data_IF_529715731598
#
_entry.id   IF_529715731598
#
_cell.length_a   1.000
_cell.length_b   1.000
_cell.length_c   1.000
_cell.angle_alpha   90.00
_cell.angle_beta   90.00
_cell.angle_gamma   90.00
#
_symmetry.space_group_name_H-M   'P 1'
#
loop_
_entity.id
_entity.type
_entity.pdbx_description
1 polymer ?
#
# COMPACT_ATOMS: atom_id res chain seq x y z
N UNK A 1 -4.15 40.89 70.12
CA UNK A 1 -3.10 41.77 71.27
C UNK A 1 -2.48 42.50 70.38
N UNK A 2 -2.72 43.86 69.89
CA UNK A 2 -1.72 44.99 70.23
C UNK A 2 -0.64 44.64 68.87
N UNK A 3 0.07 45.42 68.40
CA UNK A 3 -0.59 46.55 68.18
C UNK A 3 0.21 47.73 67.20
N UNK A 4 -0.02 49.11 66.64
CA UNK A 4 0.19 49.72 65.17
C UNK A 4 1.39 50.18 65.55
N UNK A 5 2.22 50.75 64.61
CA UNK A 5 3.22 51.62 64.32
C UNK A 5 3.43 51.86 63.15
N UNK A 6 2.93 53.26 62.68
CA UNK A 6 2.96 54.02 61.35
C UNK A 6 4.66 54.25 61.17
N UNK A 7 5.28 54.73 60.02
CA UNK A 7 6.62 55.34 60.04
C UNK A 7 7.01 55.46 58.29
N UNK A 8 5.87 56.20 58.04
CA UNK A 8 6.51 57.18 56.89
C UNK A 8 7.07 57.02 55.43
N UNK A 9 6.16 57.24 54.73
CA UNK A 9 6.52 57.37 53.15
C UNK A 9 7.67 58.26 52.77
N UNK A 10 8.56 58.19 51.89
CA UNK A 10 8.11 58.54 50.58
C UNK A 10 8.30 58.00 49.04
N UNK A 11 7.42 58.46 48.48
CA UNK A 11 7.37 58.07 46.69
C UNK A 11 9.02 57.62 46.16
N UNK A 12 8.99 57.32 45.15
CA UNK A 12 9.71 57.16 44.04
C UNK A 12 9.18 55.84 43.18
N UNK A 13 8.23 55.88 41.80
CA UNK A 13 8.67 55.60 40.56
C UNK A 13 8.18 54.51 40.23
N UNK A 14 6.72 54.82 39.41
CA UNK A 14 5.91 53.73 38.46
C UNK A 14 6.96 53.24 37.59
N UNK A 15 7.17 52.07 37.22
CA UNK A 15 7.21 51.11 36.35
C UNK A 15 6.85 49.99 35.95
N UNK A 16 5.59 49.96 35.18
CA UNK A 16 4.81 48.94 34.96
C UNK A 16 5.50 47.90 34.34
N UNK A 17 5.63 46.26 34.44
CA UNK A 17 6.45 45.55 34.16
C UNK A 17 6.10 43.89 33.78
N UNK A 18 4.70 43.97 32.86
CA UNK A 18 4.47 43.06 32.03
C UNK A 18 5.00 41.56 32.67
N UNK A 19 3.72 40.33 33.11
CA UNK A 19 3.94 38.97 33.12
C UNK A 19 4.08 38.04 31.66
N UNK A 20 5.03 37.07 31.86
CA UNK A 20 5.66 36.27 31.22
C UNK A 20 4.43 34.94 30.89
N UNK A 21 3.84 34.70 30.17
CA UNK A 21 3.49 33.27 29.55
C UNK A 21 3.72 33.09 28.29
N UNK A 22 4.55 31.75 28.64
CA UNK A 22 5.22 31.08 27.57
C UNK A 22 4.12 30.22 27.05
N UNK A 23 4.11 30.35 25.85
CA UNK A 23 3.06 29.63 24.95
C UNK A 23 3.98 28.48 24.36
N UNK A 24 4.10 27.24 24.62
CA UNK A 24 4.43 25.86 23.99
C UNK A 24 3.91 26.02 22.56
N UNK A 25 4.22 26.06 21.97
CA UNK A 25 3.87 26.36 20.63
C UNK A 25 4.03 24.73 19.85
N UNK A 26 3.54 23.94 20.07
CA UNK A 26 3.36 22.38 19.03
C UNK A 26 3.20 22.56 17.21
N UNK A 27 4.33 23.19 16.68
CA UNK A 27 4.21 23.03 15.17
C UNK A 27 3.95 21.99 14.74
N UNK A 28 3.05 21.99 13.79
CA UNK A 28 2.66 20.80 12.97
C UNK A 28 3.74 19.80 11.78
N UNK A 29 5.12 18.84 12.06
CA UNK A 29 5.65 18.47 11.09
C UNK A 29 4.88 18.59 9.78
N UNK A 30 5.07 19.17 8.76
CA UNK A 30 4.42 19.59 7.87
C UNK A 30 5.37 18.03 6.89
N UNK A 31 4.81 17.30 6.25
CA UNK A 31 5.02 16.18 5.61
C UNK A 31 5.60 16.51 4.13
N UNK A 32 7.14 17.35 3.70
CA UNK A 32 6.96 17.85 3.00
C UNK A 32 6.73 16.78 1.58
N UNK A 33 5.68 16.41 0.93
CA UNK A 33 5.46 16.14 -0.19
C UNK A 33 6.43 15.81 -1.25
N UNK A 34 7.66 15.01 -1.34
CA UNK A 34 8.42 14.99 -2.41
C UNK A 34 7.74 14.92 -3.17
N UNK A 35 8.12 15.84 -4.27
CA UNK A 35 7.58 15.16 -5.68
C UNK A 35 8.41 14.32 -6.69
N UNK A 36 7.47 13.66 -7.23
CA UNK A 36 8.12 11.77 -8.09
C UNK A 36 8.99 13.15 -9.43
N UNK A 37 10.01 12.38 -9.59
CA UNK A 37 10.49 13.13 -10.58
C UNK A 37 10.12 12.23 -11.60
N UNK A 38 9.62 13.25 -12.88
CA UNK A 38 9.74 12.88 -14.15
C UNK A 38 10.83 11.66 -14.78
N UNK A 39 10.33 10.79 -15.85
CA UNK A 39 11.60 9.57 -15.83
C UNK A 39 12.11 8.80 -14.87
N UNK A 40 13.52 8.43 -15.26
CA UNK A 40 14.27 7.36 -14.34
C UNK A 40 14.97 8.03 -13.34
N UNK A 41 14.29 7.51 -11.90
CA UNK A 41 15.58 8.23 -10.84
C UNK A 41 15.45 7.06 -10.14
N UNK A 42 16.74 7.07 -9.33
CA UNK A 42 17.33 6.22 -8.17
C UNK A 42 16.95 7.13 -6.89
N UNK A 43 16.33 5.88 -5.86
CA UNK A 43 16.00 6.44 -4.29
C UNK A 43 16.80 5.19 -3.68
N UNK A 44 17.06 5.39 -3.08
CA UNK A 44 17.63 4.73 -1.85
C UNK A 44 17.33 4.99 -0.31
N UNK A 45 17.28 4.06 0.64
CA UNK A 45 16.87 4.42 2.04
C UNK A 45 17.46 3.29 2.71
N UNK A 46 17.79 3.38 3.72
CA UNK A 46 18.52 2.10 4.67
C UNK A 46 17.63 2.29 5.61
N UNK A 47 17.20 0.64 6.14
CA UNK A 47 16.82 0.47 7.22
C UNK A 47 17.20 -1.05 7.78
N UNK A 48 17.54 -0.89 8.72
CA UNK A 48 18.13 -1.63 9.94
C UNK A 48 19.57 -1.59 9.00
N UNK A 49 20.08 -3.34 9.06
CA UNK A 49 21.11 -3.31 8.33
C UNK A 49 21.42 -4.28 6.60
N UNK A 50 19.96 -3.52 5.94
CA UNK A 50 20.06 -3.23 4.46
C UNK A 50 19.66 -2.13 3.59
N UNK A 51 20.11 -1.96 2.86
CA UNK A 51 20.30 -0.75 1.93
C UNK A 51 19.63 -1.22 0.70
N UNK A 52 18.47 -0.59 0.92
CA UNK A 52 17.57 -0.41 -0.12
C UNK A 52 17.80 0.30 -1.02
N UNK A 53 17.96 -0.31 -2.46
CA UNK A 53 17.65 0.88 -3.46
C UNK A 53 16.93 0.58 -5.06
N UNK A 54 16.04 1.28 -5.49
CA UNK A 54 15.45 1.16 -6.61
C UNK A 54 15.20 2.13 -7.29
N UNK A 55 15.63 2.18 -8.59
CA UNK A 55 15.28 2.60 -9.74
C UNK A 55 14.87 2.42 -10.37
N UNK A 56 13.36 3.30 -9.97
CA UNK A 56 12.41 3.28 -10.65
C UNK A 56 11.80 4.46 -11.79
N UNK A 57 10.78 4.14 -12.66
CA UNK A 57 9.90 5.31 -13.30
C UNK A 57 8.59 4.63 -13.12
N UNK A 58 7.83 5.81 -12.59
CA UNK A 58 6.34 5.92 -11.93
C UNK A 58 5.78 7.22 -13.07
N UNK A 59 4.45 6.56 -14.15
CA UNK A 59 3.91 7.11 -15.11
C UNK A 59 2.79 7.45 -14.23
N UNK A 60 2.38 8.26 -14.04
CA UNK A 60 0.85 8.99 -13.76
C UNK A 60 0.28 9.52 -14.73
N UNK A 61 -1.15 9.63 -14.24
CA UNK A 61 -2.20 10.43 -15.14
C UNK A 61 -2.12 11.54 -14.77
N UNK A 62 -2.82 12.72 -15.60
CA UNK A 62 -2.94 13.96 -14.98
C UNK A 62 -3.79 14.23 -13.75
N UNK A 63 -4.67 13.06 -12.85
CA UNK A 63 -5.36 12.97 -12.27
C UNK A 63 -4.13 12.73 -11.09
N UNK A 64 -2.89 12.36 -11.49
CA UNK A 64 -2.05 12.04 -10.19
C UNK A 64 -2.46 10.28 -9.94
N UNK A 65 -3.08 9.16 -10.63
CA UNK A 65 -3.26 8.14 -10.77
C UNK A 65 -2.20 7.16 -10.96
N UNK A 66 -1.60 6.22 -10.80
CA UNK A 66 -0.79 5.52 -11.00
C UNK A 66 -1.40 4.97 -12.40
N UNK A 67 -0.43 4.86 -13.65
CA UNK A 67 -0.89 4.13 -14.94
C UNK A 67 0.45 3.02 -14.90
N UNK A 68 1.36 2.98 -14.64
CA UNK A 68 2.02 1.87 -14.38
C UNK A 68 3.49 2.77 -13.72
N UNK A 69 3.93 1.55 -12.93
CA UNK A 69 5.47 1.44 -11.92
C UNK A 69 6.46 0.44 -12.63
N UNK A 70 7.92 0.90 -13.48
CA UNK A 70 8.71 -0.28 -13.07
C UNK A 70 9.95 -0.16 -12.01
N UNK A 71 10.29 -1.26 -11.37
CA UNK A 71 11.18 -0.66 -10.21
C UNK A 71 12.33 -2.06 -10.80
N UNK A 72 13.40 -1.52 -10.36
CA UNK A 72 15.19 -2.45 -10.18
C UNK A 72 15.64 -2.01 -8.67
N UNK A 73 15.25 -3.20 -8.32
CA UNK A 73 15.52 -2.80 -6.57
C UNK A 73 16.45 -3.76 -6.27
N UNK A 74 17.54 -3.36 -5.54
CA UNK A 74 18.61 -3.89 -4.88
C UNK A 74 18.90 -4.06 -3.29
N UNK A 75 18.73 -4.97 -2.38
CA UNK A 75 18.87 -5.34 -0.85
C UNK A 75 20.25 -5.40 -0.57
N UNK A 76 20.71 -4.52 0.05
CA UNK A 76 22.26 -4.74 0.56
C UNK A 76 22.79 -5.07 1.59
N UNK A 77 23.17 -6.11 2.24
CA UNK A 77 23.85 -6.34 3.95
C UNK A 77 23.17 -7.62 4.59
N UNK A 78 22.39 -7.51 5.64
CA UNK A 78 22.44 -8.83 6.22
C UNK A 78 21.39 -9.85 5.26
N UNK A 79 20.29 -9.69 3.91
CA UNK A 79 19.90 -10.13 3.12
C UNK A 79 20.64 -9.12 1.79
N UNK A 80 20.65 -9.93 0.72
CA UNK A 80 20.99 -9.80 -0.20
C UNK A 80 19.99 -10.34 -1.48
N UNK A 81 19.55 -9.35 -2.17
CA UNK A 81 18.33 -9.68 -2.96
C UNK A 81 18.33 -8.18 -4.33
N UNK A 82 17.92 -8.76 -5.34
CA UNK A 82 17.40 -8.34 -6.44
C UNK A 82 16.19 -8.87 -7.04
N UNK A 83 15.37 -7.50 -7.59
CA UNK A 83 13.76 -7.96 -7.51
C UNK A 83 13.68 -6.41 -8.82
N UNK A 84 13.16 -7.29 -9.91
CA UNK A 84 12.30 -6.78 -10.84
C UNK A 84 11.24 -6.59 -10.89
N UNK A 85 11.01 -5.41 -10.33
CA UNK A 85 8.98 -5.89 -10.22
C UNK A 85 8.28 -4.17 -11.24
N UNK A 86 7.33 -5.13 -11.86
CA UNK A 86 6.37 -4.01 -12.59
C UNK A 86 4.96 -4.30 -11.96
N UNK A 87 4.67 -2.90 -11.36
CA UNK A 87 3.18 -2.42 -11.13
C UNK A 87 2.01 -1.79 -12.29
N UNK A 88 1.12 -2.00 -11.51
CA UNK A 88 0.18 -1.59 -12.74
C UNK A 88 -1.13 -1.63 -11.83
N UNK A 89 -2.16 -0.82 -12.06
CA UNK A 89 -3.33 -0.08 -11.39
C UNK A 89 -4.15 -1.79 -11.43
N UNK A 90 -4.71 -1.59 -10.16
CA UNK A 90 -6.14 -2.69 -10.12
C UNK A 90 -7.45 -2.44 -10.84
N UNK A 91 -8.34 -2.84 -10.70
CA UNK A 91 -9.51 -2.88 -11.64
C UNK A 91 -9.41 -3.68 -13.01
N UNK A 92 -8.13 -4.57 -13.54
CA UNK A 92 -8.50 -5.42 -14.48
C UNK A 92 -9.09 -6.34 -14.13
N UNK A 93 -10.24 -6.49 -15.65
CA UNK A 93 -11.23 -7.97 -15.42
C UNK A 93 -10.63 -8.80 -14.89
N UNK A 94 -10.92 -9.20 -13.36
CA UNK A 94 -11.20 -10.71 -12.70
C UNK A 94 -12.73 -11.47 -13.01
N UNK A 95 -12.82 -11.93 -13.75
CA UNK A 95 -14.10 -12.97 -13.96
C UNK A 95 -14.32 -13.43 -12.95
N UNK A 96 -15.84 -14.15 -13.34
CA UNK A 96 -16.19 -15.39 -12.13
C UNK A 96 -15.38 -16.61 -12.51
N UNK A 97 -15.47 -17.29 -11.48
CA UNK A 97 -14.54 -18.75 -11.77
C UNK A 97 -15.79 -19.47 -12.60
N UNK A 98 -15.19 -20.83 -12.94
CA UNK A 98 -15.96 -21.75 -14.07
C UNK A 98 -16.66 -22.74 -12.86
N UNK A 99 -17.70 -22.96 -13.31
CA UNK A 99 -18.51 -23.84 -12.93
C UNK A 99 -18.64 -25.00 -13.51
N UNK A 100 -17.67 -26.32 -12.93
CA UNK A 100 -17.53 -27.34 -13.89
C UNK A 100 -18.42 -28.96 -13.12
N UNK A 101 -19.25 -29.44 -14.13
CA UNK A 101 -20.27 -30.23 -13.31
C UNK A 101 -19.80 -31.58 -14.57
N UNK A 102 -20.13 -32.88 -14.17
CA UNK A 102 -19.82 -34.22 -15.45
C UNK A 102 -21.03 -34.81 -14.75
N UNK A 103 -21.63 -35.01 -15.98
CA UNK A 103 -23.19 -35.95 -15.89
C UNK A 103 -23.63 -34.84 -14.54
N UNK A 104 -24.72 -35.37 -14.24
CA UNK A 104 -25.60 -34.76 -12.97
C UNK A 104 -25.08 -34.85 -11.99
N UNK A 105 -23.46 -35.04 -11.62
CA UNK A 105 -23.01 -34.92 -10.36
C UNK A 105 -22.73 -33.33 -9.89
N UNK A 106 -22.29 -33.32 -8.74
CA UNK A 106 -22.16 -31.96 -8.06
C UNK A 106 -21.43 -30.99 -8.69
N UNK A 107 -21.70 -29.78 -9.00
CA UNK A 107 -21.13 -28.88 -9.56
C UNK A 107 -19.73 -28.49 -8.50
N UNK A 108 -18.66 -28.04 -8.86
CA UNK A 108 -17.34 -27.68 -8.85
C UNK A 108 -17.27 -26.52 -8.67
N UNK A 109 -16.38 -25.47 -8.37
CA UNK A 109 -16.14 -24.27 -8.99
C UNK A 109 -14.69 -24.50 -9.27
N UNK A 110 -13.85 -23.47 -10.36
CA UNK A 110 -12.67 -23.58 -10.75
C UNK A 110 -12.81 -21.77 -10.49
N UNK A 111 -11.65 -21.44 -9.52
CA UNK A 111 -11.31 -19.87 -8.90
C UNK A 111 -10.53 -19.58 -10.48
N UNK A 112 -10.29 -18.55 -11.15
CA UNK A 112 -9.04 -18.05 -12.32
C UNK A 112 -8.25 -17.58 -10.98
N UNK A 113 -7.13 -18.34 -11.21
CA UNK A 113 -5.48 -18.01 -10.52
C UNK A 113 -4.90 -16.57 -10.84
N UNK A 114 -5.11 -15.82 -12.43
CA UNK A 114 -4.79 -14.69 -13.01
C UNK A 114 -5.57 -14.88 -14.25
N UNK A 115 -5.56 -13.36 -14.17
CA UNK A 115 -6.39 -12.96 -15.26
C UNK A 115 -5.19 -11.80 -15.66
N UNK A 116 -4.52 -12.02 -16.93
CA UNK A 116 -4.52 -10.99 -18.11
C UNK A 116 -5.07 -9.89 -18.65
N UNK A 117 -5.11 -9.27 -19.37
CA UNK A 117 -5.50 -8.04 -20.38
C UNK A 117 -7.06 -9.06 -21.02
N UNK A 118 -6.33 -9.82 -21.30
CA UNK A 118 -7.32 -11.06 -22.39
C UNK A 118 -8.24 -11.91 -22.23
N UNK A 119 -7.57 -12.76 -21.08
CA UNK A 119 -7.84 -14.10 -20.65
C UNK A 119 -7.93 -14.32 -19.23
N UNK A 120 -8.69 -14.88 -18.63
CA UNK A 120 -8.79 -15.66 -17.21
C UNK A 120 -8.13 -17.19 -17.53
N UNK A 121 -7.67 -17.44 -15.99
CA UNK A 121 -6.93 -19.24 -16.16
C UNK A 121 -7.16 -19.60 -15.04
N UNK A 122 -8.58 -20.42 -14.75
CA UNK A 122 -9.02 -21.46 -14.00
C UNK A 122 -8.25 -22.09 -13.59
N UNK A 123 -7.74 -23.06 -12.74
CA UNK A 123 -6.76 -24.41 -12.44
C UNK A 123 -7.35 -24.88 -11.02
N UNK A 124 -7.25 -26.08 -11.06
CA UNK A 124 -7.76 -26.94 -9.45
C UNK A 124 -6.49 -28.21 -10.25
N UNK A 125 -5.94 -28.74 -8.90
CA UNK A 125 -5.11 -29.82 -9.08
C UNK A 125 -5.70 -31.23 -9.89
N UNK A 126 -5.16 -31.55 -10.70
CA UNK A 126 -5.40 -32.73 -11.65
C UNK A 126 -5.59 -33.88 -10.67
N UNK A 127 -6.24 -34.25 -9.56
CA UNK A 127 -6.17 -35.38 -8.33
C UNK A 127 -7.27 -36.57 -9.15
N UNK A 128 -6.38 -37.86 -8.60
CA UNK A 128 -6.65 -39.42 -9.32
C UNK A 128 -8.21 -39.23 -9.30
N UNK A 129 -9.10 -38.45 -8.49
CA UNK A 129 -11.05 -38.81 -8.31
C UNK A 129 -11.66 -37.30 -9.77
N UNK A 130 -10.59 -36.62 -9.95
CA UNK A 130 -10.93 -35.83 -11.04
C UNK A 130 -10.86 -36.84 -12.43
N UNK A 131 -9.90 -37.51 -12.23
CA UNK A 131 -8.71 -38.06 -13.51
C UNK A 131 -10.02 -39.54 -13.51
N UNK A 132 -10.36 -39.73 -12.42
CA UNK A 132 -11.41 -41.11 -13.13
C UNK A 132 -12.57 -40.56 -13.50
N UNK A 133 -13.60 -39.31 -12.61
CA UNK A 133 -14.56 -38.53 -13.13
C UNK A 133 -14.40 -38.62 -14.75
N UNK A 134 -13.34 -37.95 -15.09
CA UNK A 134 -13.32 -37.67 -16.69
C UNK A 134 -13.38 -38.68 -17.40
N UNK A 135 -12.67 -40.29 -16.97
CA UNK A 135 -12.65 -41.55 -17.37
C UNK A 135 -13.37 -42.10 -17.93
N UNK A 136 -14.73 -41.76 -17.08
CA UNK A 136 -15.86 -42.45 -17.34
C UNK A 136 -17.41 -41.55 -17.72
N UNK A 137 -17.25 -40.44 -17.31
CA UNK A 137 -17.95 -39.33 -18.12
C UNK A 137 -18.27 -39.57 -19.44
N UNK A 138 -19.39 -39.10 -19.92
CA UNK A 138 -19.97 -38.97 -21.50
C UNK A 138 -20.49 -37.14 -21.53
N UNK A 139 -20.43 -36.88 -20.49
CA UNK A 139 -20.38 -34.97 -20.43
C UNK A 139 -19.79 -34.14 -19.66
N UNK A 140 -19.48 -32.81 -20.42
CA UNK A 140 -18.75 -31.77 -19.35
C UNK A 140 -19.78 -30.72 -19.21
N UNK A 141 -20.29 -30.18 -18.73
CA UNK A 141 -20.64 -28.80 -18.39
C UNK A 141 -19.98 -27.52 -17.41
N UNK A 142 -19.35 -26.51 -18.27
CA UNK A 142 -18.78 -25.25 -18.18
C UNK A 142 -19.06 -24.15 -18.10
N UNK A 143 -19.45 -23.60 -16.76
CA UNK A 143 -20.55 -22.04 -16.63
C UNK A 143 -19.59 -21.14 -16.55
N UNK A 144 -19.64 -19.91 -16.62
CA UNK A 144 -18.96 -18.38 -16.84
C UNK A 144 -19.69 -17.63 -16.62
N UNK A 145 -19.35 -16.15 -16.10
CA UNK A 145 -20.39 -15.21 -16.01
C UNK A 145 -19.29 -13.99 -16.80
N UNK A 146 -19.94 -13.17 -17.40
CA UNK A 146 -19.17 -11.82 -18.05
C UNK A 146 -19.87 -10.63 -17.84
N UNK A 147 -19.20 -9.96 -17.25
CA UNK A 147 -19.54 -8.27 -17.02
C UNK A 147 -20.28 -7.13 -18.76
#
# INVERSE_FOLDING_TARGET
>A
MNGLHRAAAPLSAFIAGVASLVAIGTAPAAAQQQQVPNGWFKACTKQEEVDICNVQNIIVADSGQLVTGVSLIELKGKVNRKVFQVTVPTGRLVPPGIGLQIDGGKAQKLDYVICFPDRCVAEVPLGDQLVASFKKGGELTLTSVNF
#
